data_IF_415453939973
#
_entry.id   IF_415453939973
#
_cell.length_a   1.000
_cell.length_b   1.000
_cell.length_c   1.000
_cell.angle_alpha   90.00
_cell.angle_beta   90.00
_cell.angle_gamma   90.00
#
_symmetry.space_group_name_H-M   'P 1'
#
loop_
_entity.id
_entity.type
_entity.pdbx_description
1 polymer ?
#
# COMPACT_ATOMS: atom_id res chain seq x y z
N UNK A 1 -1.59 -0.71 28.03
CA UNK A 1 -2.32 0.01 27.20
C UNK A 1 -2.17 -1.21 25.54
N UNK A 2 -3.25 -1.67 25.59
CA UNK A 2 -3.93 -2.35 24.49
C UNK A 2 -3.06 -2.91 23.73
N UNK A 3 -3.21 -4.64 23.20
CA UNK A 3 -2.32 -5.36 22.26
C UNK A 3 -2.93 -4.49 20.80
N UNK A 4 -1.45 -4.12 20.02
CA UNK A 4 -1.34 -3.90 19.36
C UNK A 4 -1.50 -5.22 18.35
N UNK A 5 -2.53 -5.91 17.69
CA UNK A 5 -3.43 -6.78 16.97
C UNK A 5 -2.58 -6.10 15.55
N UNK A 6 -1.39 -7.08 15.09
CA UNK A 6 -0.58 -7.16 13.86
C UNK A 6 -1.59 -7.29 12.67
N UNK A 7 -2.51 -6.47 12.39
CA UNK A 7 -3.18 -6.96 11.43
C UNK A 7 -2.15 -7.58 10.12
N UNK A 8 -2.37 -8.86 9.36
CA UNK A 8 -1.80 -9.42 8.67
C UNK A 8 -0.81 -8.39 7.60
N UNK A 9 0.30 -8.51 7.52
CA UNK A 9 0.84 -7.98 5.92
C UNK A 9 0.12 -8.08 5.22
N UNK A 10 0.27 -7.13 4.14
CA UNK A 10 -1.04 -7.59 2.92
C UNK A 10 0.41 -6.97 1.42
N UNK A 11 0.25 -7.92 0.96
CA UNK A 11 0.59 -7.37 -0.72
C UNK A 11 -0.34 -6.96 -1.40
N UNK A 12 -0.16 -5.92 -1.95
CA UNK A 12 -1.42 -4.91 -2.58
C UNK A 12 -0.54 -4.45 -3.94
N UNK A 13 -1.23 -4.55 -4.95
CA UNK A 13 -1.03 -3.56 -6.05
C UNK A 13 -2.36 -2.29 -6.18
N UNK A 14 -1.87 -0.99 -6.58
CA UNK A 14 -2.38 0.09 -6.31
C UNK A 14 -2.36 1.01 -8.22
N UNK A 15 -2.99 1.32 -7.87
CA UNK A 15 -3.30 2.71 -9.03
C UNK A 15 -3.08 3.92 -7.99
N UNK A 16 -1.75 4.49 -8.37
CA UNK A 16 -1.52 6.00 -6.98
C UNK A 16 -1.09 7.00 -7.82
N UNK A 17 -1.84 8.12 -7.70
CA UNK A 17 -1.76 9.14 -8.53
C UNK A 17 -0.54 10.18 -7.35
N UNK A 18 0.32 10.64 -7.85
CA UNK A 18 1.34 11.85 -7.53
C UNK A 18 0.70 12.68 -7.17
N UNK A 19 1.37 13.83 -6.45
CA UNK A 19 0.57 15.68 -6.69
C UNK A 19 0.30 16.38 -7.74
N UNK A 20 1.30 15.91 -8.71
CA UNK A 20 1.36 16.43 -10.08
C UNK A 20 0.36 15.65 -11.13
N UNK A 21 -0.80 14.61 -10.40
CA UNK A 21 -1.09 13.89 -11.42
C UNK A 21 -0.70 12.95 -11.96
N UNK A 22 0.36 12.53 -11.88
CA UNK A 22 0.79 11.32 -13.14
C UNK A 22 0.56 10.47 -12.28
N UNK A 23 0.44 9.06 -12.98
CA UNK A 23 -0.42 7.89 -12.33
C UNK A 23 0.73 7.09 -12.19
N UNK A 24 1.01 5.86 -11.53
CA UNK A 24 1.37 5.03 -11.28
C UNK A 24 1.15 3.36 -11.18
N UNK A 25 1.31 2.56 -11.57
CA UNK A 25 0.82 1.18 -10.79
C UNK A 25 2.31 1.01 -9.89
N UNK A 26 1.56 -0.02 -8.87
CA UNK A 26 2.97 -0.22 -7.80
C UNK A 26 2.69 -1.15 -7.34
N UNK A 27 3.72 -2.00 -6.66
CA UNK A 27 3.52 -3.50 -5.78
C UNK A 27 3.84 -2.78 -4.44
N UNK A 28 2.98 -2.81 -3.31
CA UNK A 28 2.99 -2.49 -2.20
C UNK A 28 2.92 -3.48 -0.90
N UNK A 29 3.99 -3.45 -0.32
CA UNK A 29 4.13 -4.59 1.02
C UNK A 29 2.98 -3.58 2.13
N UNK A 30 2.12 -3.61 2.42
CA UNK A 30 1.45 -2.83 3.34
C UNK A 30 1.18 -3.50 4.87
N UNK A 31 2.33 -2.74 5.72
CA UNK A 31 2.32 -3.10 6.77
C UNK A 31 1.82 -2.50 8.21
N UNK A 32 1.08 -1.18 7.90
CA UNK A 32 0.18 -0.49 8.65
C UNK A 32 -0.70 0.52 8.29
N UNK A 33 -1.56 1.22 8.91
CA UNK A 33 -2.29 1.88 8.43
C UNK A 33 -3.17 2.84 9.36
N UNK A 34 -3.36 4.10 8.36
CA UNK A 34 -4.27 5.11 9.83
C UNK A 34 -5.18 5.12 8.97
N UNK A 35 -6.16 6.60 9.53
CA UNK A 35 -7.36 7.06 9.28
C UNK A 35 -7.08 7.90 7.51
N UNK A 36 -5.39 8.57 6.91
CA UNK A 36 -5.72 8.89 5.88
C UNK A 36 -4.40 8.17 4.92
N UNK A 37 -3.37 7.13 5.59
CA UNK A 37 -2.29 6.85 4.99
C UNK A 37 -2.34 4.77 5.16
N UNK A 38 -2.06 4.99 3.77
CA UNK A 38 -1.21 3.60 4.33
C UNK A 38 0.15 3.67 4.48
N UNK A 39 0.82 2.18 5.07
CA UNK A 39 2.55 2.59 5.50
C UNK A 39 2.45 1.39 4.70
N UNK A 40 3.81 1.17 4.01
CA UNK A 40 4.49 -0.12 3.69
C UNK A 40 5.87 -0.25 3.00
N UNK A 41 6.15 -1.23 2.09
CA UNK A 41 7.31 -0.86 1.57
C UNK A 41 7.43 -1.16 0.18
N UNK A 42 7.22 0.46 -1.00
CA UNK A 42 7.45 0.50 -2.17
C UNK A 42 7.89 -0.29 -2.81
N UNK A 43 7.54 -1.30 -3.83
CA UNK A 43 9.03 -1.98 -4.96
C UNK A 43 9.15 -1.25 -5.99
N UNK A 44 8.74 -0.60 -6.29
CA UNK A 44 8.74 0.25 -7.79
C UNK A 44 9.90 1.37 -7.08
N UNK A 45 9.83 1.79 -5.95
CA UNK A 45 11.03 2.69 -5.18
C UNK A 45 12.29 2.42 -4.22
N UNK A 46 11.90 1.12 -3.86
CA UNK A 46 12.97 0.23 -3.04
C UNK A 46 12.77 0.90 -1.87
N UNK A 47 12.06 1.53 -1.44
CA UNK A 47 12.09 2.05 -0.06
C UNK A 47 10.83 1.92 0.30
N UNK A 48 10.89 2.09 2.16
CA UNK A 48 9.45 3.00 3.01
C UNK A 48 8.99 4.08 2.62
N UNK A 49 7.29 4.11 2.14
CA UNK A 49 7.07 5.46 2.14
C UNK A 49 5.06 5.13 2.17
N UNK A 50 5.06 6.08 2.53
CA UNK A 50 3.30 6.52 2.82
C UNK A 50 2.60 6.91 1.71
N UNK A 51 1.39 6.38 1.46
CA UNK A 51 0.31 6.82 0.54
C UNK A 51 -1.22 6.87 0.85
N UNK A 52 -1.67 8.47 0.55
CA UNK A 52 -2.65 9.06 0.81
C UNK A 52 -3.79 8.21 0.03
N UNK A 53 -4.70 7.79 0.69
CA UNK A 53 -5.65 6.88 0.57
C UNK A 53 -6.59 7.23 -0.77
N UNK A 54 -7.14 9.28 -0.80
CA UNK A 54 -7.44 9.80 -1.55
C UNK A 54 -7.01 9.41 -2.94
N UNK A 55 -5.71 9.20 -2.95
CA UNK A 55 -4.90 9.24 -4.31
C UNK A 55 -4.45 7.47 -4.83
N UNK A 56 -5.05 6.68 -3.73
CA UNK A 56 -5.29 5.43 -4.69
C UNK A 56 -6.45 5.56 -5.56
N UNK A 57 -6.52 5.32 -7.20
CA UNK A 57 -7.51 4.88 -7.71
C UNK A 57 -8.05 3.96 -7.79
N UNK A 58 -6.95 2.79 -7.51
CA UNK A 58 -7.41 0.87 -7.22
C UNK A 58 -6.88 0.72 -6.36
N UNK A 59 -7.15 -0.20 -6.09
CA UNK A 59 -6.12 -1.33 -5.24
C UNK A 59 -6.55 -3.02 -5.23
N UNK A 60 -6.00 -3.43 -5.19
CA UNK A 60 -6.17 -4.90 -5.41
C UNK A 60 -5.02 -6.10 -4.25
N UNK A 61 -5.64 -6.89 -3.77
CA UNK A 61 -4.74 -8.05 -2.74
C UNK A 61 -4.29 -9.07 -3.76
N UNK A 62 -2.30 -8.89 -3.88
CA UNK A 62 -1.99 -9.95 -4.65
C UNK A 62 -2.25 -11.30 -3.76
N UNK A 63 -2.65 -12.19 -4.04
CA UNK A 63 -2.90 -13.54 -3.77
C UNK A 63 -2.16 -13.78 -4.40
N UNK A 64 -1.53 -14.94 -3.59
CA UNK A 64 -0.55 -15.93 -3.70
C UNK A 64 -0.87 -16.44 -5.10
N UNK A 65 -0.75 -16.57 -6.01
CA UNK A 65 -1.24 -17.93 -7.08
C UNK A 65 -0.36 -19.26 -6.07
N UNK A 66 -1.53 -19.77 -6.24
CA UNK A 66 -1.23 -21.59 -5.96
C UNK A 66 -0.94 -22.07 -7.15
N UNK A 67 0.90 -22.63 -6.99
CA UNK A 67 1.28 -23.44 -8.10
C UNK A 67 0.62 -24.41 -8.37
#
# INVERSE_FOLDING_TARGET
MTQNKFKAERLVEIIYMSANGKLSQRLVKIQGENKEKYFGYCYLRRSFRSFYKNRILAMEVRKKQAM
#
